data_IF_229752984957
#
_entry.id   IF_229752984957
#
_cell.length_a   1.000
_cell.length_b   1.000
_cell.length_c   1.000
_cell.angle_alpha   90.00
_cell.angle_beta   90.00
_cell.angle_gamma   90.00
#
_symmetry.space_group_name_H-M   'P 1'
#
loop_
_entity.id
_entity.type
_entity.pdbx_description
1 polymer ?
#
# COMPACT_ATOMS: atom_id res chain seq x y z
N UNK A 1 5.86 23.41 -18.97
CA UNK A 1 6.68 25.00 -19.72
C UNK A 1 7.60 25.35 -18.50
N UNK A 2 8.65 25.36 -18.86
CA UNK A 2 10.05 25.62 -17.81
C UNK A 2 10.08 26.96 -18.47
N UNK A 3 10.08 27.97 -17.43
CA UNK A 3 10.48 29.33 -17.16
C UNK A 3 11.75 29.55 -16.90
N UNK A 4 12.93 29.87 -17.88
CA UNK A 4 14.05 30.04 -17.55
C UNK A 4 13.96 31.78 -17.23
N UNK A 5 14.49 32.05 -16.43
CA UNK A 5 14.63 33.62 -16.11
C UNK A 5 15.60 33.94 -15.30
N UNK A 6 16.68 33.83 -16.00
CA UNK A 6 18.31 34.05 -14.59
C UNK A 6 18.09 35.79 -14.02
N UNK A 7 17.47 36.18 -14.19
CA UNK A 7 17.30 37.74 -13.68
C UNK A 7 16.79 37.87 -12.66
N UNK A 8 15.71 37.29 -12.22
CA UNK A 8 14.64 37.36 -11.06
C UNK A 8 14.24 36.28 -10.43
N UNK A 9 14.92 35.46 -9.39
CA UNK A 9 15.18 34.83 -8.41
C UNK A 9 13.11 35.00 -7.47
N UNK A 10 12.20 35.06 -8.18
CA UNK A 10 11.53 34.82 -8.13
C UNK A 10 11.19 33.44 -7.78
N UNK A 11 11.36 32.40 -6.84
CA UNK A 11 10.76 31.26 -6.61
C UNK A 11 9.70 31.02 -7.36
N UNK A 12 9.30 29.96 -8.66
CA UNK A 12 8.48 29.86 -9.26
C UNK A 12 7.72 28.32 -8.27
N UNK A 13 6.94 29.15 -7.43
CA UNK A 13 5.95 28.45 -6.36
C UNK A 13 5.46 27.44 -7.20
N UNK A 14 5.59 25.88 -7.75
CA UNK A 14 4.87 25.08 -8.04
C UNK A 14 3.52 24.50 -6.96
N UNK A 15 2.58 25.50 -7.31
CA UNK A 15 1.61 24.84 -5.94
C UNK A 15 1.04 23.97 -6.47
N UNK A 16 1.57 22.49 -5.98
CA UNK A 16 0.76 21.26 -6.10
C UNK A 16 0.14 21.23 -4.47
N UNK A 17 -0.59 20.65 -4.25
CA UNK A 17 -2.01 20.09 -3.59
C UNK A 17 -0.55 19.13 -2.45
N UNK A 18 -0.17 19.51 -1.45
CA UNK A 18 0.66 18.21 -1.26
C UNK A 18 -0.33 17.28 -0.31
N UNK A 19 0.22 15.93 -0.01
CA UNK A 19 -0.27 14.91 0.65
C UNK A 19 -0.49 15.97 2.54
N UNK A 20 0.26 16.65 2.79
CA UNK A 20 0.70 17.53 4.19
C UNK A 20 -0.67 18.46 4.62
N UNK A 21 -0.83 19.29 3.13
CA UNK A 21 -2.30 19.71 2.67
C UNK A 21 -3.43 18.88 3.43
N UNK A 22 -3.44 18.15 2.22
CA UNK A 22 -4.53 16.86 2.69
C UNK A 22 -5.18 16.70 3.85
N UNK A 23 -4.01 16.20 4.57
CA UNK A 23 -4.31 15.51 5.66
C UNK A 23 -4.49 16.67 6.76
N UNK A 24 -3.84 17.81 7.18
CA UNK A 24 -4.57 18.87 7.54
C UNK A 24 -5.88 19.68 7.31
N UNK A 25 -6.45 19.07 6.06
CA UNK A 25 -7.77 19.39 5.72
C UNK A 25 -8.68 18.74 5.90
N UNK A 26 -8.16 17.12 5.95
CA UNK A 26 -9.57 16.24 6.00
C UNK A 26 -9.18 16.08 7.41
N UNK A 27 -8.15 15.98 8.21
CA UNK A 27 -8.22 15.38 9.64
C UNK A 27 -7.40 16.02 10.63
N UNK A 28 -7.49 17.57 10.20
CA UNK A 28 -6.97 18.68 11.00
C UNK A 28 -5.71 18.58 11.79
N UNK A 29 -4.89 17.64 11.38
CA UNK A 29 -3.43 17.10 11.63
C UNK A 29 -2.36 17.23 10.36
N UNK A 30 -0.87 16.42 10.93
CA UNK A 30 -0.30 16.27 9.99
C UNK A 30 -0.34 14.39 10.42
N UNK A 31 -0.05 13.45 9.49
CA UNK A 31 0.52 12.37 9.69
C UNK A 31 1.70 11.93 9.32
N UNK A 32 2.36 11.00 9.60
CA UNK A 32 2.70 9.93 9.07
C UNK A 32 2.80 8.43 8.81
N UNK A 33 3.58 8.11 7.68
CA UNK A 33 2.90 6.94 6.97
C UNK A 33 4.12 6.05 7.65
N UNK A 34 3.60 4.55 8.37
CA UNK A 34 4.44 3.95 9.02
C UNK A 34 4.30 2.58 7.32
N UNK A 35 5.51 2.37 7.05
CA UNK A 35 5.84 0.94 6.36
C UNK A 35 5.57 -0.16 7.23
N UNK A 36 4.37 -0.81 6.56
CA UNK A 36 4.48 -2.02 7.16
C UNK A 36 4.31 -3.02 5.73
N UNK A 37 4.77 -4.62 6.00
CA UNK A 37 4.57 -5.60 5.50
C UNK A 37 3.91 -6.77 5.78
N UNK A 38 2.53 -6.73 5.09
CA UNK A 38 2.17 -8.17 5.36
C UNK A 38 2.32 -9.55 5.02
N UNK A 39 3.50 -9.55 4.87
CA UNK A 39 3.85 -10.85 4.52
C UNK A 39 3.59 -11.67 2.97
N UNK A 40 3.20 -10.19 2.37
CA UNK A 40 2.81 -10.90 0.78
C UNK A 40 3.74 -11.47 -0.17
N UNK A 41 3.99 -12.24 -0.91
CA UNK A 41 4.88 -12.10 -2.40
C UNK A 41 4.07 -11.08 -3.54
N UNK A 42 4.30 -11.16 -4.59
CA UNK A 42 3.93 -10.36 -5.77
C UNK A 42 4.12 -11.98 -6.77
N UNK A 43 3.05 -11.74 -7.94
CA UNK A 43 2.59 -12.34 -9.47
C UNK A 43 4.02 -12.43 -10.01
N UNK A 44 4.59 -11.66 -10.09
CA UNK A 44 5.92 -10.92 -10.88
C UNK A 44 7.24 -11.10 -10.17
N UNK A 45 7.15 -12.14 -8.98
CA UNK A 45 8.50 -12.66 -8.03
C UNK A 45 8.22 -14.15 -7.78
N UNK A 46 6.64 -14.48 -7.77
CA UNK A 46 6.84 -15.82 -7.02
C UNK A 46 6.65 -17.48 -8.70
N UNK A 47 6.96 -16.99 -9.44
CA UNK A 47 6.75 -17.68 -10.36
C UNK A 47 5.54 -17.55 -11.64
N UNK A 48 4.44 -17.06 -10.78
CA UNK A 48 3.04 -17.04 -11.47
C UNK A 48 2.32 -15.89 -12.48
N UNK A 49 3.52 -14.85 -12.81
CA UNK A 49 3.50 -14.61 -14.15
C UNK A 49 5.37 -14.24 -14.24
N UNK A 50 6.07 -14.00 -13.76
CA UNK A 50 8.01 -13.91 -13.32
C UNK A 50 8.17 -14.12 -12.60
N UNK A 51 9.44 -14.29 -12.35
CA UNK A 51 10.38 -14.90 -11.25
C UNK A 51 11.75 -13.63 -10.93
N UNK A 52 11.03 -12.70 -11.61
CA UNK A 52 12.34 -11.70 -11.61
C UNK A 52 12.15 -10.05 -11.36
N UNK A 53 10.39 -9.60 -11.60
CA UNK A 53 10.05 -8.53 -10.81
C UNK A 53 10.12 -7.37 -11.73
N UNK A 54 9.73 -6.31 -11.42
CA UNK A 54 9.55 -5.38 -11.55
C UNK A 54 11.32 -4.37 -11.78
N UNK A 55 11.79 -3.86 -12.99
CA UNK A 55 12.92 -3.51 -13.13
C UNK A 55 13.19 -2.56 -12.30
N UNK A 56 12.26 -1.93 -11.50
CA UNK A 56 12.53 -0.74 -10.49
C UNK A 56 12.00 -0.84 -8.84
N UNK A 57 11.68 -2.48 -9.16
CA UNK A 57 11.35 -3.07 -7.36
C UNK A 57 12.34 -3.70 -6.88
N UNK A 58 13.06 -2.94 -5.82
CA UNK A 58 14.06 -3.54 -5.10
C UNK A 58 13.74 -5.02 -4.28
N UNK A 59 15.29 -5.37 -3.86
CA UNK A 59 14.53 -6.93 -3.48
C UNK A 59 14.15 -6.98 -2.40
N UNK A 60 13.63 -6.33 -1.69
CA UNK A 60 12.45 -6.16 -0.58
C UNK A 60 10.90 -5.74 -0.78
N UNK A 61 11.18 -5.80 -2.54
CA UNK A 61 9.51 -5.70 -2.61
C UNK A 61 9.06 -3.88 -2.58
N UNK A 62 10.34 -2.93 -2.54
CA UNK A 62 9.85 -1.70 -2.05
C UNK A 62 9.28 -1.36 -0.49
N UNK A 63 9.41 -2.54 -0.06
CA UNK A 63 9.48 -2.66 1.22
C UNK A 63 10.74 -2.27 2.38
N UNK A 64 11.66 -1.57 1.82
CA UNK A 64 12.61 -0.97 2.56
C UNK A 64 12.96 -0.59 3.87
N UNK A 65 11.88 0.19 3.96
CA UNK A 65 11.58 0.35 5.60
C UNK A 65 10.76 -0.27 6.15
N UNK A 66 9.69 -1.60 5.91
CA UNK A 66 9.26 -2.20 6.73
C UNK A 66 9.84 -3.31 7.27
N UNK A 67 9.75 -3.92 8.43
CA UNK A 67 10.29 -5.04 9.25
C UNK A 67 8.98 -6.34 8.55
N UNK A 68 10.32 -7.10 7.74
CA UNK A 68 9.82 -7.88 7.60
C UNK A 68 9.24 -9.57 8.40
N UNK A 69 7.90 -9.13 7.71
CA UNK A 69 6.98 -10.22 8.73
C UNK A 69 7.18 -11.54 8.49
N UNK A 70 7.79 -12.69 8.35
CA UNK A 70 7.76 -14.23 8.33
C UNK A 70 6.75 -14.76 8.78
N UNK A 71 5.98 -14.93 8.22
CA UNK A 71 4.34 -15.41 8.87
C UNK A 71 4.04 -16.89 7.28
N UNK A 72 4.91 -17.01 6.96
CA UNK A 72 4.71 -17.98 5.63
C UNK A 72 3.97 -19.26 5.94
N UNK A 73 4.52 -19.75 7.01
CA UNK A 73 3.43 -21.06 7.59
C UNK A 73 1.86 -20.55 6.95
N UNK A 74 1.26 -19.51 8.21
CA UNK A 74 0.26 -19.51 8.34
C UNK A 74 -0.44 -19.01 7.29
N UNK A 75 0.51 -18.16 5.84
CA UNK A 75 0.45 -17.85 4.91
C UNK A 75 0.00 -18.98 3.65
N UNK A 76 0.79 -20.37 4.06
CA UNK A 76 0.69 -21.59 3.18
C UNK A 76 -0.53 -21.78 3.69
N UNK A 77 -0.68 -22.46 4.77
CA UNK A 77 -2.35 -22.46 5.98
C UNK A 77 -3.32 -22.26 4.55
N UNK A 78 -3.84 -20.74 4.83
CA UNK A 78 -4.62 -19.96 3.77
C UNK A 78 -4.89 -20.30 3.04
N UNK A 79 -3.61 -20.45 2.23
CA UNK A 79 -3.38 -20.65 0.52
C UNK A 79 -3.90 -22.09 0.25
N UNK A 80 -4.06 -23.07 0.88
CA UNK A 80 -4.46 -24.42 0.79
C UNK A 80 -5.86 -24.54 1.48
N UNK A 81 -6.51 -23.40 1.46
CA UNK A 81 -8.00 -23.27 2.04
C UNK A 81 -8.24 -23.58 3.62
N UNK A 82 -7.18 -24.31 4.73
CA UNK A 82 -7.31 -24.32 5.86
C UNK A 82 -7.91 -22.84 6.81
N UNK A 83 -8.26 -23.53 8.10
CA UNK A 83 -9.17 -22.62 8.37
C UNK A 83 -8.20 -22.29 9.48
N UNK A 84 -7.90 -20.49 9.62
CA UNK A 84 -6.96 -20.65 10.43
C UNK A 84 -7.39 -20.10 12.42
N UNK A 85 -6.65 -21.13 13.12
CA UNK A 85 -6.90 -21.16 14.53
C UNK A 85 -6.64 -19.51 14.96
N UNK A 86 -7.43 -19.65 16.18
CA UNK A 86 -7.24 -18.09 16.97
C UNK A 86 -6.13 -18.10 17.63
N UNK A 87 -5.03 -19.17 17.47
CA UNK A 87 -3.38 -18.36 17.79
C UNK A 87 -3.27 -18.14 16.49
N UNK A 88 -3.08 -19.05 15.27
CA UNK A 88 -2.41 -17.77 14.15
C UNK A 88 -3.01 -16.68 13.84
N UNK A 89 -4.35 -16.42 14.27
CA UNK A 89 -4.69 -15.04 14.07
C UNK A 89 -4.40 -13.43 15.00
N UNK A 90 -4.20 -14.46 16.36
CA UNK A 90 -2.97 -13.80 17.53
C UNK A 90 -2.12 -13.57 16.90
N UNK A 91 -1.15 -14.40 16.31
CA UNK A 91 0.19 -14.17 15.86
C UNK A 91 0.52 -13.12 14.85
N UNK A 92 -0.55 -13.38 13.70
CA UNK A 92 -1.12 -12.22 12.87
C UNK A 92 -0.95 -10.77 13.08
N UNK A 93 -2.02 -10.82 14.10
CA UNK A 93 -2.39 -9.42 15.09
C UNK A 93 -1.20 -8.85 15.57
N UNK A 94 -0.56 -9.88 16.19
CA UNK A 94 0.91 -9.45 16.98
C UNK A 94 2.02 -8.64 16.31
N UNK A 95 1.90 -9.94 15.60
CA UNK A 95 3.13 -9.29 14.41
C UNK A 95 2.96 -7.95 13.69
N UNK A 96 1.93 -7.50 13.37
CA UNK A 96 1.96 -6.12 12.77
C UNK A 96 2.05 -4.91 14.02
N UNK A 97 1.05 -5.51 15.41
CA UNK A 97 1.44 -4.49 16.07
C UNK A 97 2.95 -4.25 16.59
N UNK A 98 3.96 -5.17 16.03
CA UNK A 98 5.51 -5.05 16.84
C UNK A 98 5.86 -4.13 15.60
N UNK A 99 5.25 -3.97 14.41
CA UNK A 99 5.85 -3.33 12.87
C UNK A 99 5.04 -2.10 13.15
N UNK A 100 3.99 -1.83 13.60
CA UNK A 100 3.43 -0.45 14.62
C UNK A 100 4.65 0.12 15.04
N UNK A 101 4.64 -0.65 16.74
CA UNK A 101 5.67 0.28 17.29
C UNK A 101 6.88 0.14 17.19
N UNK A 102 7.53 -0.29 16.01
CA UNK A 102 8.83 0.06 15.77
C UNK A 102 8.76 1.00 14.72
N UNK A 103 7.80 1.15 13.65
CA UNK A 103 7.69 2.36 12.79
C UNK A 103 7.42 3.53 13.83
N UNK A 104 6.22 3.82 14.97
CA UNK A 104 6.41 4.74 15.41
C UNK A 104 7.61 5.20 16.10
N UNK A 105 8.49 4.40 16.17
CA UNK A 105 9.63 5.06 17.11
C UNK A 105 10.35 5.44 16.23
N UNK A 106 10.85 5.14 14.91
CA UNK A 106 11.38 5.87 13.59
C UNK A 106 10.95 7.19 13.38
N UNK A 107 10.26 7.59 13.78
CA UNK A 107 9.10 8.74 13.18
C UNK A 107 9.07 9.59 14.29
N UNK A 108 8.91 9.30 15.70
CA UNK A 108 8.80 9.94 16.56
C UNK A 108 9.57 11.48 16.91
N UNK A 109 10.48 11.36 16.81
CA UNK A 109 11.13 12.76 16.80
C UNK A 109 11.14 13.73 15.63
N UNK A 110 10.17 13.69 14.66
CA UNK A 110 9.79 14.12 13.17
C UNK A 110 7.97 14.68 13.53
N UNK A 111 7.01 13.58 14.46
CA UNK A 111 6.13 13.44 14.28
C UNK A 111 5.34 14.03 15.59
N UNK A 112 5.96 15.28 15.94
CA UNK A 112 4.75 15.86 17.30
C UNK A 112 2.83 15.43 17.30
N UNK A 113 2.60 15.62 16.68
CA UNK A 113 1.43 15.10 16.69
C UNK A 113 0.63 13.74 16.56
N UNK A 114 1.36 13.33 17.07
CA UNK A 114 0.93 11.42 17.33
C UNK A 114 0.40 10.50 16.65
N UNK A 115 0.31 11.26 15.25
CA UNK A 115 -1.00 10.60 14.18
C UNK A 115 -0.34 10.14 12.77
N UNK A 116 -0.76 8.60 12.64
CA UNK A 116 0.09 8.12 11.62
C UNK A 116 -0.71 7.74 10.74
N UNK A 117 -0.26 6.99 9.19
CA UNK A 117 -1.03 6.22 8.16
C UNK A 117 -0.09 4.48 8.70
N UNK A 118 -1.16 3.48 8.18
CA UNK A 118 -0.87 2.22 8.47
C UNK A 118 -0.89 2.04 6.76
N UNK A 119 0.34 2.28 6.33
CA UNK A 119 1.18 1.80 4.80
C UNK A 119 1.31 0.63 4.40
N UNK A 120 0.76 -0.31 4.10
CA UNK A 120 1.36 -1.74 3.66
C UNK A 120 1.90 -1.34 2.15
N UNK A 121 3.53 -1.33 2.28
CA UNK A 121 4.17 -0.84 1.42
C UNK A 121 4.51 -1.72 0.04
N UNK A 122 5.04 -2.99 1.07
CA UNK A 122 6.03 -4.08 0.43
C UNK A 122 5.43 -5.16 -0.47
N UNK A 123 5.85 -5.67 -1.16
CA UNK A 123 5.29 -6.33 -2.78
C UNK A 123 3.76 -5.89 -2.90
N UNK A 124 3.08 -6.87 -2.99
CA UNK A 124 1.55 -6.87 -3.20
C UNK A 124 0.94 -7.11 -2.03
N UNK A 125 0.16 -6.00 -1.59
CA UNK A 125 0.00 -6.34 -0.29
C UNK A 125 -1.70 -6.70 0.02
N UNK A 126 -2.48 -6.75 -1.09
CA UNK A 126 -3.29 -7.68 -1.30
C UNK A 126 -3.62 -9.40 -1.81
N UNK A 127 -2.33 -9.50 -1.94
CA UNK A 127 -1.73 -10.92 -2.45
C UNK A 127 -1.66 -12.12 -1.57
N UNK A 128 -2.74 -11.98 -0.80
CA UNK A 128 -3.04 -12.98 -0.09
C UNK A 128 -4.47 -13.64 0.02
N UNK A 129 -5.18 -14.57 0.59
CA UNK A 129 -6.38 -15.22 0.97
C UNK A 129 -7.10 -13.96 1.99
N UNK A 130 -8.50 -13.01 1.68
CA UNK A 130 -8.60 -12.63 2.71
C UNK A 130 -8.53 -13.17 4.31
N UNK A 131 -8.89 -14.44 4.46
CA UNK A 131 -9.06 -14.97 6.28
C UNK A 131 -7.36 -14.82 6.44
N UNK A 132 -6.28 -14.84 5.38
CA UNK A 132 -5.22 -14.12 6.28
C UNK A 132 -4.85 -12.32 6.58
N UNK A 133 -5.46 -11.93 5.12
CA UNK A 133 -5.07 -10.45 5.31
C UNK A 133 -6.16 -9.49 6.23
N UNK A 134 -7.27 -9.76 6.87
CA UNK A 134 -8.44 -9.47 7.66
C UNK A 134 -7.71 -9.00 8.89
N UNK A 135 -7.12 -10.14 9.80
CA UNK A 135 -6.69 -10.42 10.74
C UNK A 135 -5.44 -9.37 11.04
N UNK A 136 -4.76 -8.92 9.50
CA UNK A 136 -3.58 -7.97 10.00
C UNK A 136 -3.90 -6.81 9.26
N UNK A 137 -4.61 -6.20 8.66
CA UNK A 137 -5.64 -5.04 8.63
C UNK A 137 -6.51 -4.54 9.34
N UNK A 138 -7.10 -5.74 10.34
CA UNK A 138 -8.05 -5.06 11.28
C UNK A 138 -7.27 -4.56 12.31
N UNK A 139 -5.83 -5.39 12.61
CA UNK A 139 -4.97 -4.96 13.87
C UNK A 139 -4.24 -3.70 13.39
N UNK A 140 -3.89 -3.37 12.12
CA UNK A 140 -3.31 -1.80 11.47
C UNK A 140 -4.18 -0.84 12.11
N UNK A 141 -5.61 -0.80 11.58
CA UNK A 141 -6.25 0.75 12.04
C UNK A 141 -7.02 0.29 13.11
N UNK A 142 -6.97 -0.64 14.23
CA UNK A 142 -7.07 -0.82 15.83
C UNK A 142 -7.00 0.57 16.48
N UNK A 143 -5.49 1.25 16.33
CA UNK A 143 -5.48 2.05 17.25
C UNK A 143 -5.83 3.56 16.71
N UNK A 144 -6.30 4.61 18.03
CA UNK A 144 -6.49 5.54 17.89
C UNK A 144 -5.74 6.71 17.20
N UNK A 145 -4.39 6.23 17.40
CA UNK A 145 -3.88 7.47 16.44
C UNK A 145 -3.30 7.36 14.63
N UNK A 146 -4.17 5.96 14.17
CA UNK A 146 -3.75 5.64 13.12
C UNK A 146 -4.87 6.40 12.93
N UNK A 147 -4.91 6.84 11.21
CA UNK A 147 -5.99 7.64 10.71
C UNK A 147 -6.36 7.27 9.55
N UNK A 148 -5.79 6.26 8.57
CA UNK A 148 -6.15 5.70 7.55
C UNK A 148 -5.40 4.50 7.16
N UNK A 149 -5.51 3.38 6.54
CA UNK A 149 -5.08 2.00 6.05
C UNK A 149 -4.50 2.60 4.62
N UNK A 150 -3.41 2.73 3.94
CA UNK A 150 -2.66 2.49 2.52
C UNK A 150 -2.18 1.40 2.32
N UNK A 151 -2.89 1.09 1.63
CA UNK A 151 -2.61 -0.94 1.00
C UNK A 151 -1.98 -0.05 -0.61
N UNK A 152 -0.30 -0.33 -1.01
CA UNK A 152 0.25 -0.69 -2.17
C UNK A 152 -0.45 -1.92 -2.86
N UNK A 153 -0.72 -1.84 -3.89
CA UNK A 153 -1.06 -3.18 -5.09
C UNK A 153 -1.09 -3.25 -6.13
N UNK A 154 -1.24 -4.01 -7.00
CA UNK A 154 -1.36 -4.56 -8.00
C UNK A 154 -2.95 -3.79 -8.53
N UNK A 155 -3.06 -3.74 -9.58
CA UNK A 155 -4.84 -3.92 -10.10
C UNK A 155 -5.40 -5.09 -10.27
N UNK A 156 -4.27 -6.23 -10.65
CA UNK A 156 -4.41 -8.13 -11.34
C UNK A 156 -4.82 -8.52 -9.83
N UNK A 157 -4.79 -8.19 -8.60
CA UNK A 157 -4.63 -8.67 -7.37
C UNK A 157 -5.62 -8.47 -6.09
N UNK A 158 -7.03 -7.39 -7.07
CA UNK A 158 -8.07 -6.86 -6.32
C UNK A 158 -8.79 -8.10 -7.01
N UNK A 159 -9.19 -8.69 -6.68
CA UNK A 159 -10.77 -9.66 -6.26
C UNK A 159 -12.17 -9.43 -5.71
N UNK A 160 -13.16 -9.78 -5.94
CA UNK A 160 -14.17 -9.41 -5.38
C UNK A 160 -14.22 -9.30 -3.73
N UNK A 161 -13.40 -10.44 -3.17
CA UNK A 161 -13.80 -10.58 -1.51
C UNK A 161 -12.20 -9.80 -1.08
N UNK A 162 -11.25 -9.47 -1.67
CA UNK A 162 -10.45 -8.54 -1.41
C UNK A 162 -11.11 -6.90 -1.27
N UNK A 163 -12.06 -6.73 -2.64
CA UNK A 163 -12.84 -5.22 -2.85
C UNK A 163 -13.76 -5.53 -1.55
N UNK A 164 -14.33 -6.89 -1.68
CA UNK A 164 -15.30 -6.42 -0.23
C UNK A 164 -14.73 -6.20 1.47
N UNK A 165 -13.58 -6.79 1.73
CA UNK A 165 -13.04 -6.57 2.51
C UNK A 165 -12.27 -5.12 2.75
N UNK A 166 -11.88 -4.28 2.22
CA UNK A 166 -11.41 -2.94 1.89
C UNK A 166 -12.58 -2.12 2.03
N UNK A 167 -13.84 -2.43 0.95
CA UNK A 167 -15.13 -1.64 1.88
C UNK A 167 -15.58 -1.76 3.44
N UNK A 168 -15.43 -3.02 3.66
CA UNK A 168 -15.96 -2.84 4.59
C UNK A 168 -14.85 -2.58 5.87
N UNK A 169 -13.71 -2.38 5.83
CA UNK A 169 -12.65 -1.74 6.47
C UNK A 169 -12.88 -0.40 6.59
N UNK A 170 -13.27 0.36 5.43
CA UNK A 170 -13.44 1.76 4.89
C UNK A 170 -14.43 2.39 4.97
N UNK A 171 -15.58 1.75 5.97
CA UNK A 171 -16.33 1.90 6.93
C UNK A 171 -15.81 2.16 8.53
N UNK A 172 -15.29 1.92 8.75
CA UNK A 172 -14.44 1.92 10.11
C UNK A 172 -12.97 2.93 9.98
N UNK A 173 -12.31 2.56 8.96
CA UNK A 173 -11.31 4.02 8.78
C UNK A 173 -11.08 4.13 7.13
N UNK A 174 -10.56 5.24 7.13
CA UNK A 174 -9.88 5.55 5.48
C UNK A 174 -9.54 4.62 4.93
N UNK A 175 -9.78 3.60 3.65
CA UNK A 175 -8.49 3.03 3.05
C UNK A 175 -8.93 3.71 2.23
N UNK A 176 -7.03 3.80 1.61
CA UNK A 176 -6.71 4.40 0.26
C UNK A 176 -5.79 2.80 -0.46
N UNK A 177 -6.26 2.75 -1.68
CA UNK A 177 -5.52 1.86 -2.36
C UNK A 177 -4.51 3.01 -3.27
N UNK A 178 -3.25 2.30 -3.00
CA UNK A 178 -2.62 2.91 -3.62
C UNK A 178 -1.61 1.89 -5.00
N UNK A 179 -1.78 2.28 -6.14
CA UNK A 179 -2.14 1.15 -7.33
C UNK A 179 -1.36 1.66 -8.44
N UNK A 180 -0.58 0.95 -9.00
CA UNK A 180 0.83 0.88 -9.56
C UNK A 180 -0.09 1.03 -11.12
N UNK A 181 0.27 2.48 -11.68
CA UNK A 181 -0.20 2.75 -13.06
C UNK A 181 1.43 2.49 -13.80
N UNK A 182 2.20 3.21 -13.25
CA UNK A 182 3.70 3.13 -13.89
C UNK A 182 3.97 4.24 -14.67
N UNK A 183 3.33 4.06 -15.68
CA UNK A 183 2.97 4.31 -17.35
C UNK A 183 2.08 3.64 -17.98
N UNK A 184 1.47 4.69 -18.96
CA UNK A 184 0.44 4.33 -19.80
C UNK A 184 0.70 3.92 -21.36
N UNK A 185 2.38 4.02 -21.46
CA UNK A 185 2.85 3.46 -22.22
C UNK A 185 3.38 1.57 -22.87
N UNK A 186 2.92 1.07 -23.88
CA UNK A 186 2.16 -0.09 -23.43
C UNK A 186 4.42 -0.77 -23.99
N UNK A 187 5.01 -0.56 -24.59
CA UNK A 187 6.66 -0.40 -24.39
C UNK A 187 7.41 -0.07 -23.57
N UNK A 188 7.06 0.89 -22.88
CA UNK A 188 7.46 0.86 -21.35
C UNK A 188 7.03 0.21 -20.32
N UNK A 189 5.88 -0.27 -20.11
CA UNK A 189 5.16 -1.46 -19.30
C UNK A 189 5.86 -2.44 -19.54
N UNK A 190 6.16 -3.38 -20.79
CA UNK A 190 6.84 -4.19 -21.24
C UNK A 190 8.27 -3.65 -20.50
N UNK A 191 8.64 -2.91 -20.92
CA UNK A 191 10.57 -3.03 -20.61
C UNK A 191 10.48 -2.99 -19.06
N UNK A 192 9.96 -2.15 -18.34
CA UNK A 192 9.56 -2.44 -16.83
C UNK A 192 9.15 -3.42 -16.42
N UNK A 193 8.54 -4.71 -17.00
CA UNK A 193 7.81 -5.88 -16.94
C UNK A 193 6.57 -5.83 -15.80
N UNK A 194 6.20 -4.71 -16.05
CA UNK A 194 4.86 -4.12 -15.36
C UNK A 194 3.77 -5.44 -14.93
N UNK A 195 3.74 -6.44 -16.39
CA UNK A 195 3.07 -7.57 -15.84
C UNK A 195 1.36 -7.72 -16.03
N UNK A 196 1.11 -6.48 -16.28
CA UNK A 196 -0.67 -6.06 -16.85
C UNK A 196 -0.61 -5.17 -17.98
N UNK A 197 -1.74 -5.38 -18.67
CA UNK A 197 -2.25 -4.23 -19.72
C UNK A 197 -2.36 -2.80 -19.12
N UNK A 198 -3.03 -1.98 -19.75
CA UNK A 198 -3.31 -0.83 -19.30
C UNK A 198 -5.19 -1.06 -18.81
N UNK A 199 -5.66 -1.71 -19.68
CA UNK A 199 -7.15 -2.20 -19.54
C UNK A 199 -7.68 -2.82 -18.11
N UNK A 200 -6.61 -3.85 -17.23
CA UNK A 200 -6.79 -4.25 -16.36
C UNK A 200 -6.38 -2.99 -15.24
N UNK A 201 -5.55 -2.28 -15.09
CA UNK A 201 -5.72 -0.79 -14.04
C UNK A 201 -6.89 0.00 -14.35
N UNK A 202 -7.74 0.30 -15.78
CA UNK A 202 -8.85 0.96 -16.13
C UNK A 202 -9.84 0.07 -15.23
N UNK A 203 -9.98 -0.92 -15.37
CA UNK A 203 -11.11 -1.73 -14.91
C UNK A 203 -11.16 -2.13 -13.43
N UNK A 204 -9.63 -1.89 -12.72
CA UNK A 204 -9.21 -2.06 -11.11
C UNK A 204 -10.01 -0.66 -10.95
N UNK A 205 -9.22 0.49 -11.80
CA UNK A 205 -9.87 1.78 -11.17
C UNK A 205 -11.19 1.61 -10.85
N UNK A 206 -12.06 1.56 -11.78
CA UNK A 206 -13.31 1.62 -12.05
C UNK A 206 -14.53 0.48 -10.75
N UNK A 207 -13.89 -0.35 -10.86
CA UNK A 207 -14.07 -1.24 -9.08
C UNK A 207 -14.23 -0.63 -8.05
N UNK A 208 -13.14 -0.25 -7.86
CA UNK A 208 -12.51 0.92 -6.29
C UNK A 208 -13.61 1.89 -6.74
N UNK A 209 -13.59 2.75 -7.34
CA UNK A 209 -14.44 4.07 -6.97
C UNK A 209 -15.78 3.82 -6.74
N UNK A 210 -16.46 2.50 -7.36
CA UNK A 210 -17.75 2.01 -7.60
C UNK A 210 -18.14 1.56 -6.31
N UNK A 211 -17.34 0.97 -5.13
CA UNK A 211 -16.89 0.78 -4.10
C UNK A 211 -16.62 2.26 -3.20
N UNK A 212 -16.36 3.32 -3.64
CA UNK A 212 -16.30 4.65 -2.69
C UNK A 212 -14.42 4.41 -1.84
N UNK A 213 -13.83 3.51 -2.63
CA UNK A 213 -12.51 3.16 -2.16
C UNK A 213 -11.71 4.56 -3.15
N UNK A 214 -10.73 5.44 -2.07
CA UNK A 214 -9.94 6.20 -2.70
C UNK A 214 -8.82 5.91 -3.55
N UNK A 215 -8.25 6.04 -4.57
CA UNK A 215 -7.36 5.52 -5.22
C UNK A 215 -5.94 6.64 -5.27
N UNK A 216 -5.04 5.87 -5.44
CA UNK A 216 -3.42 6.89 -4.94
C UNK A 216 -2.89 6.51 -6.36
N UNK A 217 -2.46 6.96 -7.22
CA UNK A 217 -2.15 6.49 -8.67
C UNK A 217 -0.35 6.28 -8.33
N UNK A 218 0.15 5.42 -8.54
CA UNK A 218 1.71 5.44 -8.62
C UNK A 218 2.01 5.58 -10.52
N UNK A 219 2.76 6.32 -10.36
CA UNK A 219 3.84 6.54 -11.64
C UNK A 219 5.05 6.76 -11.56
N UNK A 220 6.00 6.57 -12.64
CA UNK A 220 7.38 6.91 -12.73
C UNK A 220 7.17 7.70 -13.63
N UNK A 221 8.27 8.69 -13.35
CA UNK A 221 8.68 10.31 -14.44
C UNK A 221 10.30 9.83 -14.69
N UNK A 222 10.46 10.12 -15.66
CA UNK A 222 11.92 9.88 -16.15
C UNK A 222 11.84 10.12 -17.63
#
# INVERSE_FOLDING_TARGET
>A
LICWDFQHRKECKMEYYSLNEYLRRTFGTKAYKISLDAGCSCPNRDGLLDTRGCIFCSASGSGDFAEHLDMQRILKKTKRGEILTEADQRALRQAVQKQLIAGKARVEKKNKAGKYIAYFQAYTGTYAPVSYLRPIFEAAIEPEEILALSVATRPDCLDDEILDLLEELNQKKPVWVELGLQTIHPATAEYIRRGYPLSVYDAAVDRLNARGLEVIVHVILG
#
